data_IF_114217018970
#
_entry.id   IF_114217018970
#
_cell.length_a   1.000
_cell.length_b   1.000
_cell.length_c   1.000
_cell.angle_alpha   90.00
_cell.angle_beta   90.00
_cell.angle_gamma   90.00
#
_symmetry.space_group_name_H-M   'P 1'
#
loop_
_entity.id
_entity.type
_entity.pdbx_description
1 polymer ?
#
# COMPACT_ATOMS: atom_id res chain seq x y z
N UNK A 1 -6.60 -23.92 2.44
CA UNK A 1 -6.39 -24.34 3.82
C UNK A 1 -4.79 -24.42 3.74
N UNK A 2 -4.20 -22.89 3.65
CA UNK A 2 -2.95 -22.70 4.08
C UNK A 2 -2.59 -21.74 5.74
N UNK A 3 -2.56 -22.99 6.46
CA UNK A 3 -2.60 -22.13 7.89
C UNK A 3 -1.08 -21.64 8.09
N UNK A 4 -1.51 -20.14 7.91
CA UNK A 4 -0.90 -19.17 7.75
C UNK A 4 0.30 -19.57 9.14
N UNK A 5 1.35 -20.14 9.07
CA UNK A 5 2.42 -20.42 10.20
C UNK A 5 3.21 -19.34 10.87
N UNK A 6 2.51 -19.22 11.43
CA UNK A 6 3.32 -17.54 12.19
C UNK A 6 5.05 -18.18 12.52
N UNK A 7 6.09 -17.35 12.14
CA UNK A 7 7.16 -18.00 12.84
C UNK A 7 7.97 -15.92 13.32
N UNK A 8 8.86 -16.38 14.19
CA UNK A 8 9.49 -15.01 14.75
C UNK A 8 11.08 -14.74 14.14
N UNK A 9 11.25 -14.01 13.83
CA UNK A 9 12.35 -13.79 13.00
C UNK A 9 13.64 -13.21 14.28
N UNK A 10 14.88 -13.26 13.78
CA UNK A 10 15.78 -13.18 14.80
C UNK A 10 15.68 -11.90 15.65
N UNK A 11 15.39 -10.78 15.06
CA UNK A 11 15.27 -9.48 15.56
C UNK A 11 13.81 -9.49 16.87
N UNK A 12 13.01 -10.64 16.74
CA UNK A 12 11.90 -10.91 17.38
C UNK A 12 10.67 -10.33 16.76
N UNK A 13 10.59 -9.99 15.21
CA UNK A 13 9.34 -9.70 14.72
C UNK A 13 8.15 -11.07 14.08
N UNK A 14 7.62 -10.81 15.10
CA UNK A 14 6.11 -11.99 13.92
C UNK A 14 5.70 -11.77 12.52
N UNK A 15 6.12 -12.54 12.09
CA UNK A 15 5.32 -12.94 10.83
C UNK A 15 4.62 -13.53 10.30
N UNK A 16 3.18 -12.91 10.07
CA UNK A 16 2.01 -13.44 9.87
C UNK A 16 1.36 -13.99 8.66
N UNK A 17 0.52 -14.61 8.28
CA UNK A 17 -0.09 -14.82 6.92
C UNK A 17 0.13 -13.32 5.77
N UNK A 18 0.00 -14.21 4.73
CA UNK A 18 0.10 -12.79 3.40
C UNK A 18 -1.07 -12.36 3.31
N UNK A 19 -0.59 -10.63 3.06
CA UNK A 19 -1.42 -9.75 3.26
C UNK A 19 -1.92 -8.91 2.06
N UNK A 20 -1.03 -8.96 1.24
CA UNK A 20 -0.98 -8.84 0.00
C UNK A 20 -0.35 -9.66 -1.18
N UNK A 21 -0.64 -10.22 -2.13
CA UNK A 21 -0.05 -11.15 -3.65
C UNK A 21 -0.16 -10.05 -4.64
N UNK A 22 0.77 -10.02 -5.35
CA UNK A 22 0.63 -9.84 -6.94
C UNK A 22 1.06 -10.78 -7.91
N UNK A 23 0.74 -11.34 -8.70
CA UNK A 23 0.36 -12.32 -9.80
C UNK A 23 0.27 -11.99 -10.99
N UNK A 24 1.65 -12.06 -11.71
CA UNK A 24 1.46 -12.69 -12.96
C UNK A 24 1.53 -10.76 -13.23
N UNK A 25 2.05 -9.82 -12.98
CA UNK A 25 2.05 -8.31 -13.20
C UNK A 25 2.68 -7.79 -14.31
N UNK A 26 1.68 -7.50 -15.23
CA UNK A 26 2.57 -6.83 -16.52
C UNK A 26 2.08 -5.19 -16.70
N UNK A 27 2.90 -4.31 -16.95
CA UNK A 27 2.41 -3.04 -16.83
C UNK A 27 3.82 -2.51 -18.16
N UNK A 28 2.47 -1.60 -19.05
CA UNK A 28 3.30 -1.43 -20.05
C UNK A 28 2.99 0.37 -20.02
N UNK A 29 3.58 1.17 -20.46
CA UNK A 29 3.57 2.30 -21.17
C UNK A 29 4.10 2.91 -22.89
N UNK A 30 3.07 3.08 -23.34
CA UNK A 30 3.14 2.92 -25.11
C UNK A 30 3.52 1.30 -25.04
N UNK A 31 4.85 1.51 -26.29
CA UNK A 31 5.81 0.66 -26.50
C UNK A 31 7.01 -0.09 -25.24
N UNK A 32 6.78 0.55 -24.21
CA UNK A 32 7.92 0.36 -23.27
C UNK A 32 7.13 -0.71 -22.00
N UNK A 33 7.65 -1.63 -21.94
CA UNK A 33 7.30 -2.56 -20.78
C UNK A 33 8.33 -2.03 -19.21
N UNK A 34 7.24 -2.03 -18.64
CA UNK A 34 7.97 -1.08 -17.04
C UNK A 34 8.31 -2.32 -16.54
N UNK A 35 7.11 -3.15 -16.28
CA UNK A 35 6.75 -4.13 -15.50
C UNK A 35 6.41 -5.61 -16.01
N UNK A 36 7.25 -6.34 -16.02
CA UNK A 36 6.89 -7.92 -16.82
C UNK A 36 6.74 -8.96 -16.46
N UNK A 37 5.59 -9.95 -16.17
CA UNK A 37 5.59 -10.92 -15.37
C UNK A 37 6.00 -11.02 -13.89
N UNK A 38 5.59 -9.94 -13.11
CA UNK A 38 6.36 -9.91 -11.76
C UNK A 38 4.82 -10.79 -10.67
N UNK A 39 5.26 -11.55 -10.01
CA UNK A 39 5.02 -12.10 -8.96
C UNK A 39 5.71 -12.29 -7.69
N UNK A 40 5.12 -12.01 -6.94
CA UNK A 40 5.58 -11.79 -4.83
C UNK A 40 4.48 -11.74 -4.05
N UNK A 41 5.09 -12.00 -2.49
CA UNK A 41 3.99 -11.65 -1.58
C UNK A 41 4.23 -10.97 -0.91
N UNK A 42 3.34 -10.51 -0.17
CA UNK A 42 4.01 -9.33 1.03
C UNK A 42 3.33 -10.56 3.12
N UNK A 43 4.31 -10.23 3.96
CA UNK A 43 3.14 -10.99 5.01
C UNK A 43 3.12 -9.96 6.33
N UNK A 44 2.42 -10.17 6.73
CA UNK A 44 1.92 -9.31 8.19
C UNK A 44 3.41 -9.54 8.57
N UNK A 45 3.82 -8.40 9.39
CA UNK A 45 5.06 -7.91 10.36
C UNK A 45 6.34 -8.12 9.40
N UNK A 46 6.27 -8.46 8.19
CA UNK A 46 7.09 -8.48 6.97
C UNK A 46 7.92 -6.93 6.71
N UNK A 47 8.66 -6.90 6.70
CA UNK A 47 9.99 -5.71 5.74
C UNK A 47 10.12 -6.48 4.30
N UNK A 48 9.59 -5.75 3.49
CA UNK A 48 10.31 -6.30 2.05
C UNK A 48 11.06 -5.16 1.16
N UNK A 49 12.08 -5.62 1.12
CA UNK A 49 13.03 -4.69 -0.08
C UNK A 49 12.31 -4.79 -1.75
N UNK A 50 12.68 -4.10 -2.19
CA UNK A 50 12.19 -4.33 -4.39
C UNK A 50 13.58 -3.67 -4.55
N UNK A 51 14.66 -4.54 -4.75
CA UNK A 51 16.16 -4.05 -5.55
C UNK A 51 16.32 -3.85 -6.78
N UNK A 52 17.37 -3.03 -7.83
CA UNK A 52 17.03 -3.06 -8.33
C UNK A 52 17.77 -1.93 -9.53
N UNK A 53 18.32 -1.88 -10.34
CA UNK A 53 19.22 -0.62 -11.21
C UNK A 53 17.81 0.07 -11.78
N UNK A 54 18.36 1.71 -12.21
CA UNK A 54 17.44 2.31 -12.11
C UNK A 54 16.31 2.19 -13.39
N UNK A 55 15.39 2.62 -13.51
CA UNK A 55 14.71 1.88 -14.52
C UNK A 55 13.89 0.45 -14.52
N UNK A 56 14.42 -0.47 -13.93
CA UNK A 56 14.32 -1.83 -13.18
C UNK A 56 12.69 -1.76 -12.93
N UNK A 57 11.88 -1.14 -12.73
CA UNK A 57 10.17 -1.07 -12.59
C UNK A 57 9.37 -0.50 -11.10
N UNK A 58 10.51 -0.82 -10.30
CA UNK A 58 10.67 -0.70 -8.43
C UNK A 58 9.58 0.63 -8.20
N UNK A 59 9.65 1.77 -8.72
CA UNK A 59 8.36 2.95 -8.39
C UNK A 59 7.44 2.44 -9.52
N UNK A 60 7.29 1.94 -10.63
CA UNK A 60 6.11 1.64 -10.94
C UNK A 60 5.27 0.31 -10.27
N UNK A 61 6.20 -0.77 -9.40
CA UNK A 61 5.34 -1.74 -9.07
C UNK A 61 4.72 -0.80 -7.55
N UNK A 62 5.81 0.33 -6.98
CA UNK A 62 5.16 0.56 -6.16
C UNK A 62 3.93 1.78 -6.56
N UNK A 63 3.41 2.32 -7.56
CA UNK A 63 2.71 3.10 -7.83
C UNK A 63 1.19 2.22 -8.64
N UNK A 64 1.28 0.71 -8.40
CA UNK A 64 0.65 -0.48 -8.83
C UNK A 64 -0.04 -1.04 -7.55
N UNK A 65 1.01 -0.99 -6.36
CA UNK A 65 0.38 -1.01 -4.86
C UNK A 65 -0.71 -0.24 -4.26
N UNK A 66 0.08 1.13 -4.80
CA UNK A 66 -1.28 2.08 -4.50
C UNK A 66 -2.01 2.77 -5.10
N UNK A 67 -2.49 1.78 -6.41
CA UNK A 67 -3.52 2.49 -7.57
C UNK A 67 -3.17 3.58 -8.21
N UNK A 68 -1.79 4.06 -8.38
CA UNK A 68 -1.54 5.20 -9.52
C UNK A 68 -1.49 4.41 -11.07
N UNK A 69 -1.12 3.00 -11.02
CA UNK A 69 -1.06 2.44 -12.09
C UNK A 69 -1.82 1.33 -12.19
N UNK A 70 -2.57 1.31 -13.30
CA UNK A 70 -3.19 -0.61 -12.90
C UNK A 70 -2.48 -1.27 -14.34
N UNK A 71 -2.39 -2.37 -14.13
CA UNK A 71 -1.28 -3.18 -14.93
C UNK A 71 -2.29 -3.89 -16.00
N UNK A 72 -1.64 -3.73 -16.97
CA UNK A 72 -2.64 -4.39 -18.08
C UNK A 72 -3.21 -6.34 -18.12
N UNK A 73 -2.16 -6.58 -17.46
CA UNK A 73 -2.29 -8.14 -17.02
C UNK A 73 -1.54 -8.48 -15.74
N UNK A 74 -2.67 -9.29 -15.12
CA UNK A 74 -2.22 -9.92 -13.72
C UNK A 74 -3.39 -9.29 -12.73
N UNK A 75 -2.86 -9.88 -11.48
CA UNK A 75 -3.99 -9.58 -10.61
C UNK A 75 -3.65 -8.75 -9.16
N UNK A 76 -3.72 -8.01 -8.75
CA UNK A 76 -3.58 -7.85 -6.98
C UNK A 76 -4.74 -8.03 -6.50
N UNK A 77 -3.93 -8.90 -4.98
CA UNK A 77 -4.83 -9.47 -3.63
C UNK A 77 -4.32 -8.87 -2.62
N UNK A 78 -5.44 -8.37 -2.07
CA UNK A 78 -5.28 -7.87 -0.90
C UNK A 78 -6.24 -8.81 0.74
N UNK A 79 -5.88 -9.04 1.75
CA UNK A 79 -5.93 -9.66 2.54
C UNK A 79 -7.56 -11.16 1.89
N UNK A 80 -6.57 -11.63 1.10
CA UNK A 80 -7.41 -12.55 0.46
C UNK A 80 -8.50 -12.30 -0.65
N UNK A 81 -8.77 -11.58 -1.11
CA UNK A 81 -9.46 -10.58 -1.83
C UNK A 81 -9.12 -9.91 -3.38
N UNK A 82 -9.71 -10.33 -4.15
CA UNK A 82 -9.01 -9.62 -5.41
C UNK A 82 -9.17 -8.32 -5.23
N UNK A 83 -8.24 -7.40 -5.35
CA UNK A 83 -8.38 -5.83 -5.49
C UNK A 83 -9.12 -5.28 -7.26
N UNK A 84 -10.23 -4.64 -7.24
CA UNK A 84 -10.32 -4.23 -8.28
C UNK A 84 -9.74 -3.08 -8.96
N UNK A 85 -9.67 -2.43 -10.25
CA UNK A 85 -9.16 -1.17 -9.97
C UNK A 85 -9.70 -0.34 -8.96
N UNK A 86 -8.94 0.48 -7.94
CA UNK A 86 -8.96 1.14 -6.90
C UNK A 86 -8.45 2.75 -7.08
N UNK A 87 -8.61 3.41 -6.65
CA UNK A 87 -7.85 4.83 -6.60
C UNK A 87 -7.66 4.90 -5.67
N UNK A 88 -6.24 5.53 -5.32
CA UNK A 88 -5.46 5.92 -4.80
C UNK A 88 -5.57 6.01 -2.67
N UNK A 89 -6.96 6.82 -2.71
CA UNK A 89 -7.97 7.19 -1.67
C UNK A 89 -8.45 5.94 -0.87
N UNK A 90 -9.04 5.35 -1.92
CA UNK A 90 -9.88 3.97 -1.31
C UNK A 90 -8.96 3.01 -1.28
N UNK A 91 -7.91 3.02 -1.05
CA UNK A 91 -6.37 2.06 -1.34
C UNK A 91 -5.93 2.54 0.20
N UNK A 92 -5.81 3.62 0.59
CA UNK A 92 -5.55 4.70 1.92
C UNK A 92 -6.41 4.24 3.23
N UNK A 93 -7.71 4.03 2.26
CA UNK A 93 -9.02 3.67 3.31
C UNK A 93 -8.92 1.99 3.61
N UNK A 94 -7.73 1.47 3.07
CA UNK A 94 -7.69 -0.23 3.88
C UNK A 94 -6.28 0.07 4.53
N UNK A 95 -5.75 0.82 4.63
CA UNK A 95 -4.39 1.02 5.62
C UNK A 95 -3.32 0.56 4.89
N UNK A 96 -3.53 0.99 3.59
CA UNK A 96 -1.77 0.96 2.87
C UNK A 96 -2.08 2.22 2.22
N UNK A 97 -0.64 3.00 3.07
CA UNK A 97 0.35 4.20 3.78
C UNK A 97 1.62 3.99 2.34
N UNK A 98 1.75 5.10 1.61
CA UNK A 98 3.00 5.89 1.09
C UNK A 98 3.71 6.83 1.87
N UNK A 99 5.18 6.86 1.77
CA UNK A 99 5.89 7.67 1.94
C UNK A 99 6.39 8.26 0.22
N UNK A 100 6.56 9.70 0.77
CA UNK A 100 7.36 10.31 -1.02
C UNK A 100 8.28 11.31 -0.61
N UNK A 101 9.03 10.72 -1.61
CA UNK A 101 10.74 11.58 -1.41
C UNK A 101 10.63 13.52 -1.15
N UNK A 102 9.76 13.99 -1.59
CA UNK A 102 8.99 15.09 -1.74
C UNK A 102 7.92 15.70 -0.28
N UNK A 103 8.52 16.64 0.16
CA UNK A 103 7.72 16.61 0.97
C UNK A 103 6.74 17.74 0.42
N UNK A 104 5.21 17.76 0.27
CA UNK A 104 4.46 18.77 0.25
C UNK A 104 3.69 19.31 1.64
N UNK A 105 4.09 20.16 1.95
CA UNK A 105 3.55 20.84 3.55
C UNK A 105 2.77 21.83 2.91
N UNK A 106 1.74 21.94 3.62
CA UNK A 106 0.79 22.93 3.16
C UNK A 106 1.33 24.26 4.13
N UNK A 107 1.71 25.17 3.54
CA UNK A 107 2.78 26.38 3.61
C UNK A 107 2.03 27.64 4.42
N UNK A 108 0.61 27.60 4.69
CA UNK A 108 -0.12 28.37 5.71
C UNK A 108 -0.44 27.74 6.82
N UNK A 109 0.30 26.59 7.01
CA UNK A 109 -0.36 26.05 8.44
C UNK A 109 0.72 25.71 9.33
N UNK A 110 0.85 25.28 10.66
CA UNK A 110 1.75 25.28 11.38
C UNK A 110 2.34 23.22 11.35
N UNK A 111 3.00 23.46 12.14
CA UNK A 111 3.66 22.29 12.12
C UNK A 111 2.43 21.08 12.35
N UNK A 112 2.09 21.30 13.51
CA UNK A 112 1.09 20.08 14.66
C UNK A 112 -0.42 20.17 13.17
N UNK A 113 -0.75 21.59 12.61
CA UNK A 113 -2.14 20.89 11.89
C UNK A 113 -1.34 20.05 10.65
N UNK A 114 0.11 20.39 10.34
CA UNK A 114 0.33 19.85 8.46
C UNK A 114 0.44 18.14 9.45
N UNK A 115 0.90 18.11 10.34
CA UNK A 115 0.58 16.26 11.17
C UNK A 115 -1.04 16.51 11.36
N UNK A 116 -2.04 17.01 11.75
CA UNK A 116 -2.83 16.77 11.59
C UNK A 116 -4.09 16.21 10.79
N UNK A 117 -3.28 17.03 9.52
CA UNK A 117 -4.25 16.55 8.17
C UNK A 117 -4.14 14.91 7.80
N UNK A 118 -2.97 14.39 8.47
CA UNK A 118 -2.71 12.84 8.10
C UNK A 118 -3.78 12.06 8.70
N UNK A 119 -4.27 12.78 9.79
CA UNK A 119 -5.26 12.07 11.16
C UNK A 119 -6.93 11.99 9.86
N UNK A 120 -6.90 12.59 8.80
CA UNK A 120 -7.88 12.97 8.59
C UNK A 120 -9.27 11.22 8.07
N UNK A 121 -8.31 10.68 7.80
CA UNK A 121 -9.38 9.46 8.04
C UNK A 121 -9.20 8.66 9.15
N UNK A 122 -9.11 9.22 10.67
CA UNK A 122 -9.27 8.90 11.67
C UNK A 122 -10.39 9.96 12.72
N UNK A 123 -10.75 10.80 12.03
CA UNK A 123 -11.52 11.87 12.18
C UNK A 123 -12.96 11.11 12.31
N UNK A 124 -13.89 11.06 13.33
CA UNK A 124 -14.97 10.81 13.21
C UNK A 124 -15.55 11.99 12.65
N UNK A 125 -16.94 10.95 11.71
CA UNK A 125 -17.69 12.25 10.75
C UNK A 125 -18.20 12.62 11.40
N UNK A 126 -18.41 13.17 13.33
CA UNK A 126 -19.59 13.53 14.15
C UNK A 126 -19.79 15.40 13.39
N UNK A 127 -19.67 15.83 12.84
CA UNK A 127 -19.94 17.34 12.61
C UNK A 127 -21.10 17.04 11.69
N UNK A 128 -21.57 16.05 10.87
CA UNK A 128 -22.84 15.99 10.71
C UNK A 128 -23.46 14.35 10.61
N UNK A 129 -24.55 14.14 11.14
CA UNK A 129 -25.03 13.13 11.62
C UNK A 129 -25.71 12.38 10.51
N UNK A 130 -25.10 11.77 10.48
CA UNK A 130 -25.44 10.56 9.06
C UNK A 130 -24.89 9.11 9.56
N UNK A 131 -25.34 8.13 9.71
CA UNK A 131 -25.48 6.66 10.10
C UNK A 131 -24.56 6.45 10.35
N UNK A 132 -24.08 5.47 11.78
CA UNK A 132 -22.82 5.07 11.94
C UNK A 132 -22.74 3.63 11.16
N UNK A 133 -21.55 3.83 10.29
CA UNK A 133 -20.82 2.77 9.69
C UNK A 133 -19.24 2.72 10.70
N UNK A 134 -19.65 1.66 11.23
CA UNK A 134 -17.61 1.70 12.26
C UNK A 134 -16.73 1.53 11.30
N UNK A 135 -15.83 2.28 10.75
CA UNK A 135 -14.43 2.18 10.36
C UNK A 135 -13.53 1.34 10.82
N UNK A 136 -13.43 0.11 10.01
CA UNK A 136 -12.24 -0.77 10.80
C UNK A 136 -10.91 -0.20 11.28
N UNK A 137 -10.10 -0.17 12.46
CA UNK A 137 -9.19 0.35 12.88
C UNK A 137 -7.86 0.94 11.50
N UNK A 138 -7.54 1.64 11.51
CA UNK A 138 -6.58 1.64 10.26
C UNK A 138 -4.93 1.07 11.13
N UNK A 139 -4.98 -0.41 9.97
CA UNK A 139 -3.74 -1.11 10.42
C UNK A 139 -2.33 -0.11 9.84
N UNK A 140 -1.48 0.54 10.28
CA UNK A 140 -0.42 1.16 9.39
C UNK A 140 0.36 0.34 9.38
N UNK A 141 0.42 -1.02 8.60
CA UNK A 141 1.54 -1.90 8.92
C UNK A 141 1.88 -1.78 7.18
N UNK A 142 1.75 -1.05 6.38
CA UNK A 142 2.47 -1.34 5.02
C UNK A 142 3.05 0.65 5.10
N UNK A 143 3.84 0.41 5.45
CA UNK A 143 5.10 1.99 4.98
C UNK A 143 5.62 1.23 4.12
N UNK A 144 5.39 1.77 2.88
CA UNK A 144 6.84 1.89 1.46
C UNK A 144 7.09 2.59 1.28
N UNK A 145 8.93 2.81 1.91
CA UNK A 145 10.01 3.34 1.92
C UNK A 145 10.78 3.37 0.45
N UNK A 146 11.22 4.15 -0.58
CA UNK A 146 12.08 4.49 -1.41
C UNK A 146 13.36 5.08 -0.62
N UNK A 147 14.71 4.15 -0.85
CA UNK A 147 16.22 4.88 -0.86
C UNK A 147 16.27 5.24 -2.11
#
# INVERSE_FOLDING_TARGET
NDTATNYVTEDGRTIGGVIMEMKNITLRFGGVVAIKDASFDIHEGEIRAIIGPNGAGKSSMLNVINGFYHPQEGEVWFRGEKRPSMKPYEIAEQGIARTFQNIALFHGMTTVENVMTGRQLMMKKNFFPVGEESYPQPLWHLIFQLQ
#
